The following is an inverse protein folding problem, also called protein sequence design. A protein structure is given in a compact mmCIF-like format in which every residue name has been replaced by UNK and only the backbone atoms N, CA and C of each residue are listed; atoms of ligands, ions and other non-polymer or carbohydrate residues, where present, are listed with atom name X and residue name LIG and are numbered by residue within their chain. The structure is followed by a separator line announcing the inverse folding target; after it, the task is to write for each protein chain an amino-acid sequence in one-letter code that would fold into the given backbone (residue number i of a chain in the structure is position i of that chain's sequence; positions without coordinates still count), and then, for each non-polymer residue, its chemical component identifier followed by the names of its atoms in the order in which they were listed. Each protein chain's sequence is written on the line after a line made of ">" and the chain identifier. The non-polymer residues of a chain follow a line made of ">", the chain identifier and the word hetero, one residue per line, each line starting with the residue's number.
data_IF_462330616931
#
_entry.id   IF_462330616931
#
_cell.length_a   1.000
_cell.length_b   1.000
_cell.length_c   1.000
_cell.angle_alpha   90.00
_cell.angle_beta   90.00
_cell.angle_gamma   90.00
#
_symmetry.space_group_name_H-M   'P 1'
#
loop_
_entity.id
_entity.type
_entity.pdbx_description
1 polymer ?
#
# COMPACT_ATOMS: atom_id res chain seq x y z
N UNK A 1 12.83 10.59 -2.04
CA UNK A 1 11.00 10.76 -2.61
C UNK A 1 11.50 11.00 -4.33
N UNK A 2 10.98 10.84 -5.42
CA UNK A 2 11.25 11.24 -6.68
C UNK A 2 10.04 11.35 -7.47
N UNK A 3 10.29 12.51 -8.23
CA UNK A 3 9.25 12.55 -9.13
C UNK A 3 9.59 11.87 -10.34
N UNK A 4 8.57 11.33 -10.99
CA UNK A 4 8.03 10.66 -12.16
C UNK A 4 6.96 11.62 -13.29
N UNK A 5 7.09 11.19 -14.06
CA UNK A 5 5.85 11.67 -15.30
C UNK A 5 4.97 10.27 -14.80
N UNK A 6 3.91 11.44 -14.80
CA UNK A 6 2.47 10.39 -14.95
C UNK A 6 2.34 9.46 -16.53
N UNK A 7 2.78 9.90 -17.33
CA UNK A 7 2.60 9.36 -18.70
C UNK A 7 3.78 8.24 -18.82
N UNK A 8 4.89 8.15 -17.53
CA UNK A 8 6.06 6.36 -17.37
C UNK A 8 5.27 5.93 -16.34
N UNK A 9 3.83 5.89 -15.70
CA UNK A 9 3.44 4.69 -14.90
C UNK A 9 3.04 3.31 -15.94
N UNK A 10 3.10 2.61 -15.62
CA UNK A 10 2.25 1.30 -16.05
C UNK A 10 0.85 1.60 -15.59
N UNK A 11 -0.19 0.82 -16.48
CA UNK A 11 -1.42 1.28 -16.96
C UNK A 11 -1.88 0.60 -15.59
N UNK A 12 -2.09 -0.24 -14.92
CA UNK A 12 -2.27 -0.26 -13.61
C UNK A 12 -2.34 1.11 -12.41
N UNK A 13 -1.35 1.08 -12.50
CA UNK A 13 -1.38 2.58 -11.82
C UNK A 13 -1.39 3.88 -12.06
N UNK A 14 -1.02 4.00 -13.37
CA UNK A 14 -2.53 4.99 -13.87
C UNK A 14 -3.68 5.01 -13.89
N UNK A 15 -4.40 3.69 -13.74
CA UNK A 15 -5.75 3.33 -13.41
C UNK A 15 -6.15 3.48 -11.87
N UNK A 16 -4.98 3.26 -11.20
CA UNK A 16 -5.35 3.59 -9.82
C UNK A 16 -5.60 5.19 -9.60
N UNK A 17 -4.24 6.05 -9.50
CA UNK A 17 -4.29 7.42 -9.86
C UNK A 17 -5.86 7.86 -10.42
N UNK A 18 -6.28 7.57 -11.58
CA UNK A 18 -7.91 7.98 -12.05
C UNK A 18 -8.86 7.40 -11.70
N UNK A 19 -9.08 6.46 -10.49
CA UNK A 19 -9.94 6.11 -9.72
C UNK A 19 -9.87 6.14 -8.30
N UNK A 20 -8.26 7.00 -8.07
CA UNK A 20 -8.62 7.21 -6.39
C UNK A 20 -9.47 8.01 -6.06
N UNK A 21 -9.81 7.56 -4.69
CA UNK A 21 -11.43 8.58 -3.79
C UNK A 21 -10.42 9.52 -3.15
N UNK A 22 -9.44 9.65 -3.42
CA UNK A 22 -8.60 10.75 -2.42
C UNK A 22 -8.49 12.18 -3.42
N UNK A 23 -8.55 13.35 -2.42
CA UNK A 23 -8.57 14.87 -3.10
C UNK A 23 -6.92 15.07 -3.82
N UNK A 24 -6.04 14.24 -3.20
CA UNK A 24 -5.02 14.00 -3.79
C UNK A 24 -4.59 12.63 -4.16
N UNK A 25 -4.98 12.52 -5.55
CA UNK A 25 -4.94 10.77 -6.25
C UNK A 25 -3.80 10.46 -5.90
N UNK A 26 -3.78 8.93 -5.11
CA UNK A 26 -2.60 8.00 -5.59
C UNK A 26 -2.71 7.14 -5.65
N UNK A 27 -1.76 6.13 -5.83
CA UNK A 27 -1.75 4.24 -6.31
C UNK A 27 -0.64 3.82 -4.95
N UNK A 28 -0.91 2.55 -5.42
CA UNK A 28 0.23 2.01 -4.31
C UNK A 28 0.56 0.32 -4.62
N UNK A 29 1.76 0.12 -4.98
CA UNK A 29 1.40 -1.49 -5.31
C UNK A 29 3.08 -2.01 -5.01
N UNK A 30 2.85 -3.40 -4.82
CA UNK A 30 4.09 -3.84 -4.53
C UNK A 30 4.57 -4.43 -5.88
N UNK A 31 5.92 -4.12 -5.51
CA UNK A 31 6.99 -3.96 -6.62
C UNK A 31 7.31 -5.53 -7.08
N UNK A 32 7.73 -5.79 -5.80
CA UNK A 32 8.58 -7.45 -5.44
C UNK A 32 8.32 -7.52 -4.15
N UNK A 33 9.04 -8.88 -3.73
CA UNK A 33 9.41 -9.33 -2.35
C UNK A 33 10.42 -9.77 -1.98
N UNK A 34 11.00 -9.95 -0.89
CA UNK A 34 12.56 -11.15 -0.71
C UNK A 34 12.12 -11.46 0.16
N UNK A 35 12.68 -12.20 0.71
CA UNK A 35 13.30 -13.23 2.30
C UNK A 35 14.26 -12.84 2.71
N UNK A 36 14.60 -11.78 3.75
CA UNK A 36 15.71 -11.84 4.52
C UNK A 36 16.55 -13.23 5.33
N UNK A 37 17.61 -13.31 4.31
CA UNK A 37 18.44 -14.41 4.79
C UNK A 37 18.69 -14.48 5.80
N UNK A 38 19.05 -13.76 6.43
CA UNK A 38 19.84 -13.06 8.22
C UNK A 38 18.30 -13.56 9.39
N UNK A 39 17.02 -13.19 8.98
CA UNK A 39 15.71 -13.51 9.57
C UNK A 39 14.92 -14.31 9.48
N UNK A 40 15.52 -15.12 8.43
CA UNK A 40 14.35 -15.84 7.66
C UNK A 40 13.12 -14.90 7.53
N UNK A 41 12.53 -13.19 6.97
CA UNK A 41 11.19 -12.82 7.58
C UNK A 41 11.27 -12.66 5.68
N UNK A 42 10.06 -12.70 5.44
CA UNK A 42 9.66 -11.99 4.09
C UNK A 42 9.36 -10.38 4.00
N UNK A 43 10.38 -9.69 3.53
CA UNK A 43 9.83 -8.13 3.35
C UNK A 43 9.10 -7.72 2.17
N UNK A 44 8.18 -7.16 1.73
CA UNK A 44 7.44 -6.24 0.65
C UNK A 44 8.18 -5.05 0.04
N UNK A 45 8.56 -4.44 -1.18
CA UNK A 45 8.67 -3.58 -1.74
C UNK A 45 7.43 -2.93 -2.20
N UNK A 46 7.11 -2.01 -1.20
CA UNK A 46 6.14 -1.39 -1.39
C UNK A 46 6.10 0.03 -2.23
N UNK A 47 5.66 0.08 -3.54
CA UNK A 47 5.86 1.66 -4.02
C UNK A 47 4.56 2.47 -3.98
N UNK A 48 4.83 3.77 -3.49
CA UNK A 48 3.83 4.72 -3.19
C UNK A 48 3.76 5.84 -3.98
N UNK A 49 2.63 6.37 -4.92
CA UNK A 49 2.62 7.39 -5.81
C UNK A 49 1.87 8.39 -5.79
N UNK A 50 2.03 9.47 -5.17
CA UNK A 50 0.85 10.35 -4.84
C UNK A 50 1.18 11.84 -6.26
N UNK A 51 0.01 11.90 -6.71
CA UNK A 51 -0.11 12.77 -7.59
C UNK A 51 0.02 14.36 -7.22
N UNK A 52 1.06 15.10 -7.91
CA UNK A 52 1.31 16.66 -7.86
C UNK A 52 1.76 16.79 -9.27
N UNK A 53 0.13 17.80 -9.19
CA UNK A 53 0.12 18.42 -10.69
C UNK A 53 0.20 17.33 -11.71
N UNK A 54 1.37 16.79 -13.23
CA UNK A 54 1.24 16.68 -13.93
C UNK A 54 2.33 15.67 -13.65
N UNK A 55 3.15 15.82 -12.41
CA UNK A 55 3.74 14.71 -11.81
C UNK A 55 3.35 13.32 -10.85
N UNK A 56 4.21 12.42 -10.77
CA UNK A 56 3.85 11.93 -9.48
C UNK A 56 4.80 11.61 -8.24
N UNK A 57 4.92 11.97 -7.23
CA UNK A 57 6.03 12.11 -6.11
C UNK A 57 5.77 10.69 -5.56
N UNK A 58 7.25 9.67 -6.18
CA UNK A 58 6.75 7.75 -5.67
C UNK A 58 7.84 7.92 -4.72
N UNK A 59 7.45 7.00 -3.88
CA UNK A 59 8.55 6.28 -2.70
C UNK A 59 8.43 4.86 -2.59
N UNK A 60 9.61 4.24 -2.50
CA UNK A 60 9.48 2.42 -1.75
C UNK A 60 9.93 2.46 -0.57
N UNK A 61 9.06 1.57 0.01
CA UNK A 61 9.18 0.91 1.61
C UNK A 61 9.44 0.08 1.25
N UNK A 62 10.28 -1.03 1.98
CA UNK A 62 9.84 -2.62 2.85
C UNK A 62 8.88 -2.58 4.00
N UNK A 63 7.87 -3.38 3.84
CA UNK A 63 7.35 -3.83 5.08
C UNK A 63 7.24 -5.27 4.99
N UNK A 64 7.43 -5.73 5.91
CA UNK A 64 6.38 -7.03 6.85
C UNK A 64 5.25 -7.20 7.04
N UNK A 65 4.64 -8.39 6.42
CA UNK A 65 3.21 -8.59 6.92
C UNK A 65 2.40 -8.18 7.97
N UNK A 66 3.25 -8.17 9.33
CA UNK A 66 2.67 -7.75 10.81
C UNK A 66 2.55 -6.46 10.55
N UNK A 67 3.93 -5.38 10.05
CA UNK A 67 3.67 -4.45 10.14
C UNK A 67 2.26 -4.00 9.38
N UNK A 68 2.35 -4.55 8.33
CA UNK A 68 0.86 -4.05 7.43
C UNK A 68 -0.17 -4.49 7.81
N UNK A 69 -0.61 -5.66 8.78
CA UNK A 69 -2.00 -6.31 9.57
C UNK A 69 -1.45 -5.19 10.64
N UNK A 70 -0.72 -4.83 11.48
CA UNK A 70 -0.81 -3.75 12.60
C UNK A 70 -1.46 -2.21 11.80
N UNK A 71 -0.82 -1.67 11.21
CA UNK A 71 -1.54 -0.60 9.89
C UNK A 71 -3.15 -0.88 9.87
N UNK A 72 -3.38 -1.89 8.80
CA UNK A 72 -4.75 -2.45 8.86
C UNK A 72 -5.52 -2.21 10.27
N UNK A 73 -5.21 -2.53 11.39
CA UNK A 73 -5.58 -2.65 12.55
C UNK A 73 -6.34 -1.22 12.83
N UNK A 74 -5.12 -0.82 12.56
CA UNK A 74 -5.39 0.95 13.27
C UNK A 74 -5.93 1.81 12.27
N UNK A 75 -6.29 1.81 10.87
CA UNK A 75 -6.80 2.25 9.97
C UNK A 75 -8.72 1.63 10.09
N UNK A 76 -8.98 0.59 10.24
CA UNK A 76 -9.77 -0.11 10.81
C UNK A 76 -10.71 0.47 12.08
N UNK A 77 -10.08 0.89 13.04
CA UNK A 77 -10.23 2.05 14.36
C UNK A 77 -11.18 3.21 14.45
N UNK A 78 -10.60 3.80 12.71
CA UNK A 78 -10.38 5.06 12.55
C UNK A 78 -11.64 5.33 11.82
N UNK A 79 -12.02 4.19 11.01
CA UNK A 79 -13.02 4.28 10.17
C UNK A 79 -14.33 4.24 11.41
N UNK A 80 -15.81 4.87 10.61
CA UNK A 80 -16.88 4.96 11.11
C UNK A 80 -17.32 3.45 10.87
N UNK A 81 -18.39 3.03 12.06
CA UNK A 81 -18.84 1.42 11.96
C UNK A 81 -19.23 0.91 10.86
N UNK A 82 -19.58 1.60 9.94
CA UNK A 82 -20.69 1.25 8.33
C UNK A 82 -20.05 1.39 7.24
N UNK A 83 -18.33 2.09 7.54
CA UNK A 83 -17.73 1.83 6.08
C UNK A 83 -16.85 0.96 6.24
N UNK A 84 -17.07 0.20 4.68
CA UNK A 84 -16.96 -0.90 3.95
C UNK A 84 -15.07 -0.77 4.20
N UNK A 85 -14.92 -1.77 4.49
CA UNK A 85 -13.48 -1.97 4.81
C UNK A 85 -13.00 -3.52 3.50
N UNK A 86 -11.64 -2.61 3.08
CA UNK A 86 -11.07 -4.43 2.22
C UNK A 86 -11.12 -5.12 3.59
N UNK A 87 -10.97 -6.54 3.42
CA UNK A 87 -10.23 -7.28 3.61
C UNK A 87 -8.36 -7.76 3.99
N UNK A 88 -8.30 -8.07 4.91
CA UNK A 88 -6.78 -7.84 5.53
C UNK A 88 -6.55 -9.40 5.10
N UNK A 89 -5.54 -9.73 3.96
CA UNK A 89 -4.97 -11.44 3.78
C UNK A 89 -4.95 -12.31 5.67
N UNK A 90 -5.29 -13.58 5.35
CA UNK A 90 -5.44 -13.98 6.33
C UNK A 90 -3.94 -14.19 6.77
N UNK A 91 -3.58 -14.40 8.33
CA UNK A 91 -2.27 -15.31 9.16
C UNK A 91 -2.14 -16.52 8.61
N UNK A 92 -0.87 -16.88 8.21
CA UNK A 92 -0.47 -18.55 7.98
C UNK A 92 0.59 -18.65 9.11
N UNK A 93 0.69 -19.70 9.95
CA UNK A 93 1.36 -19.94 10.94
C UNK A 93 2.56 -20.74 10.73
N UNK A 94 1.93 -21.87 9.10
CA UNK A 94 2.98 -22.72 8.63
C UNK A 94 3.03 -22.68 7.28
N UNK A 95 4.21 -23.30 7.39
CA UNK A 95 4.85 -23.10 5.41
C UNK A 95 4.66 -21.73 5.52
N UNK A 96 4.77 -20.53 6.30
CA UNK A 96 4.92 -18.95 5.34
C UNK A 96 5.90 -18.23 4.79
N UNK A 97 6.89 -19.31 4.64
CA UNK A 97 7.83 -18.75 3.68
C UNK A 97 8.05 -19.49 2.71
N UNK A 98 7.08 -20.61 2.31
CA UNK A 98 6.81 -21.23 0.85
C UNK A 98 6.76 -20.24 -0.18
N UNK A 99 7.37 -20.50 -1.03
CA UNK A 99 7.44 -19.53 -2.32
C UNK A 99 5.91 -19.62 -2.74
N UNK A 100 5.21 -20.40 -3.19
CA UNK A 100 3.69 -20.38 -3.77
C UNK A 100 2.87 -19.42 -2.43
N UNK A 101 3.43 -19.78 -1.19
CA UNK A 101 1.97 -19.17 -0.72
C UNK A 101 2.91 -17.68 -0.43
N UNK A 102 4.33 -17.63 -0.92
CA UNK A 102 4.20 -15.87 -0.62
C UNK A 102 3.97 -15.14 -1.57
N UNK A 103 4.14 -15.93 -2.66
CA UNK A 103 3.18 -14.93 -4.25
C UNK A 103 1.79 -15.08 -3.87
N UNK A 104 0.83 -15.84 -3.40
CA UNK A 104 -0.54 -15.90 -3.47
C UNK A 104 -0.66 -14.40 -2.05
N UNK A 105 0.24 -14.51 -1.10
CA UNK A 105 0.50 -13.04 -0.34
C UNK A 105 0.58 -12.49 -0.91
N UNK A 106 1.68 -12.22 -1.54
CA UNK A 106 1.85 -10.67 -2.60
C UNK A 106 1.21 -10.43 -3.63
N UNK A 107 -0.05 -11.51 -3.76
CA UNK A 107 -1.51 -10.63 -5.08
C UNK A 107 -2.16 -10.54 -3.98
N UNK A 108 -2.77 -11.11 -2.93
CA UNK A 108 -4.05 -10.45 -1.80
C UNK A 108 -3.37 -9.42 -1.11
N UNK A 109 -2.24 -9.57 -0.98
CA UNK A 109 -1.41 -8.20 -0.26
C UNK A 109 -1.24 -7.16 -0.82
N UNK A 110 -1.44 -6.86 -2.23
CA UNK A 110 -0.75 -5.80 -3.50
C UNK A 110 -2.75 -5.43 -3.66
N UNK A 111 -3.64 -6.54 -4.10
CA UNK A 111 -5.25 -6.35 -3.87
C UNK A 111 -6.04 -5.44 -2.75
N UNK A 112 -5.51 -5.76 -1.56
CA UNK A 112 -5.70 -5.07 -0.42
C UNK A 112 -5.25 -3.43 -0.38
N UNK A 113 -3.95 -2.97 -0.28
CA UNK A 113 -3.30 -1.51 -0.88
C UNK A 113 -3.67 -1.33 -1.42
N UNK A 114 -4.03 -1.75 -2.89
CA UNK A 114 -4.99 -1.01 -3.86
C UNK A 114 -6.25 -0.56 -3.96
N UNK A 115 -7.04 -1.77 -2.98
CA UNK A 115 -8.71 -0.93 -2.69
C UNK A 115 -7.93 -0.23 -1.47
N UNK A 116 -7.16 0.24 -0.95
CA UNK A 116 -7.00 0.92 0.06
C UNK A 116 -7.27 2.27 -0.32
N UNK A 117 -7.05 2.36 -2.21
CA UNK A 117 -6.96 3.96 -2.94
C UNK A 117 -8.50 3.88 -3.28
N UNK A 118 -9.22 3.44 -2.80
CA UNK A 118 -10.69 3.76 -3.13
C UNK A 118 -11.63 4.06 -1.80
N UNK A 119 -10.85 4.32 -0.56
CA UNK A 119 -11.13 4.72 0.77
C UNK A 119 -11.14 6.25 0.79
N UNK A 120 -12.17 6.90 0.84
CA UNK A 120 -12.07 8.19 0.90
C UNK A 120 -11.05 8.99 2.57
N UNK A 121 -10.25 10.10 2.10
CA UNK A 121 -9.86 10.65 3.28
C UNK A 121 -8.42 9.70 3.82
N UNK A 122 -8.45 8.57 3.33
CA UNK A 122 -7.75 7.76 4.23
C UNK A 122 -5.65 8.25 4.24
N UNK A 123 -5.37 9.16 3.27
CA UNK A 123 -4.16 10.17 3.15
C UNK A 123 -4.38 10.97 4.28
N UNK A 124 -5.52 11.65 5.25
CA UNK A 124 -5.65 12.10 6.34
C UNK A 124 -5.49 11.13 7.74
N UNK A 125 -5.11 10.18 7.33
CA UNK A 125 -4.88 9.14 8.82
C UNK A 125 -2.67 9.22 9.25
N UNK A 126 -3.20 9.65 9.99
CA UNK A 126 -1.92 10.00 10.38
C UNK A 126 -1.01 8.65 10.89
N UNK A 127 -1.13 7.32 10.72
CA UNK A 127 -1.16 5.96 10.78
C UNK A 127 -0.78 5.78 9.49
N UNK A 128 -1.58 5.88 8.73
CA UNK A 128 -1.33 6.10 6.93
C UNK A 128 0.32 6.86 6.30
N UNK A 129 0.01 8.31 6.72
CA UNK A 129 0.78 9.04 6.34
C UNK A 129 1.90 8.16 7.04
N UNK A 130 2.36 7.69 8.01
CA UNK A 130 3.38 7.51 8.98
C UNK A 130 3.79 6.13 8.24
N UNK A 131 3.05 5.49 8.31
CA UNK A 131 3.47 3.95 7.43
C UNK A 131 4.34 4.07 6.02
N UNK A 132 3.26 4.73 5.43
CA UNK A 132 4.59 5.44 3.71
C UNK A 132 4.97 6.15 3.90
N UNK A 133 5.38 6.92 4.78
CA UNK A 133 5.82 8.15 4.85
C UNK A 133 5.49 9.58 3.77
N UNK A 134 4.21 9.91 3.77
CA UNK A 134 3.40 10.47 2.98
C UNK A 134 3.39 11.75 3.53
N UNK A 135 4.45 13.06 2.79
CA UNK A 135 3.83 14.43 3.86
C UNK A 135 2.72 14.68 2.47
N UNK A 136 1.31 14.72 2.15
CA UNK A 136 0.04 15.60 2.05
C UNK A 136 0.14 17.16 2.20
N UNK A 137 0.50 17.49 1.43
CA UNK A 137 -0.20 19.33 1.79
C UNK A 137 -1.82 19.39 2.07
N UNK A 138 -1.94 19.70 3.03
CA UNK A 138 -2.82 20.38 4.22
C UNK A 138 -3.10 21.72 3.41
N UNK A 139 -4.21 22.33 2.32
CA UNK A 139 -4.57 23.17 2.16
C UNK A 139 -5.77 23.96 3.39
#
# INVERSE_FOLDING_TARGET
>A
MTYISVASLSQSKASQLDKSACEQPFYIHIEYFYIDKETDVAYYIIQIGVKVDNKVLVRNIAMRYSQLEKLNRLLYKQLPNNTEFPSFPPKKYIFNTNINFLKKRYEDLDNYLSALTTIPHILQSEDFRNAFSISVNSK
#
